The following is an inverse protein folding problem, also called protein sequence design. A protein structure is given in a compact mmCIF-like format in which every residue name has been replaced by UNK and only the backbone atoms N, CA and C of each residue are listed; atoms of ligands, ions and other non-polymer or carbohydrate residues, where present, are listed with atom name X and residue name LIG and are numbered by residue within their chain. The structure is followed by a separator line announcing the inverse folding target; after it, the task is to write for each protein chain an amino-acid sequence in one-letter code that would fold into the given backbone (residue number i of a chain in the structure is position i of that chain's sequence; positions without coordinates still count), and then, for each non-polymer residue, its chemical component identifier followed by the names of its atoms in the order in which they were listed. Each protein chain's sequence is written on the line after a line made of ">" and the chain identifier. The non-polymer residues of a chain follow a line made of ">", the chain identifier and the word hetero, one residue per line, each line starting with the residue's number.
data_IF_350829389333
#
_entry.id   IF_350829389333
#
_cell.length_a   1.000
_cell.length_b   1.000
_cell.length_c   1.000
_cell.angle_alpha   90.00
_cell.angle_beta   90.00
_cell.angle_gamma   90.00
#
_symmetry.space_group_name_H-M   'P 1'
#
loop_
_entity.id
_entity.type
_entity.pdbx_description
1 polymer ?
#
# COMPACT_ATOMS: atom_id res chain seq x y z
N UNK A 1 -3.58 -13.57 -30.66
CA UNK A 1 -3.19 -13.60 -32.05
C UNK A 1 -3.47 -12.61 -32.89
N UNK A 2 -4.49 -12.19 -32.77
CA UNK A 2 -4.83 -10.64 -34.00
C UNK A 2 -4.33 -9.78 -34.13
N UNK A 3 -3.22 -9.81 -32.92
CA UNK A 3 -2.47 -8.36 -33.54
C UNK A 3 -1.05 -9.22 -34.02
N UNK A 4 -0.27 -10.29 -33.84
CA UNK A 4 0.26 -11.28 -35.04
C UNK A 4 -0.67 -10.88 -36.63
N UNK A 5 -1.45 -11.88 -36.68
CA UNK A 5 -2.45 -11.35 -37.76
C UNK A 5 -2.33 -10.83 -38.74
N UNK A 6 -2.30 -9.44 -37.96
CA UNK A 6 -2.50 -7.76 -38.96
C UNK A 6 -1.15 -7.22 -39.22
N UNK A 7 -0.32 -7.86 -38.13
CA UNK A 7 1.57 -7.62 -38.74
C UNK A 7 1.70 -8.44 -39.76
N UNK A 8 1.51 -9.31 -40.19
CA UNK A 8 1.55 -10.04 -41.09
C UNK A 8 0.88 -9.52 -42.42
N UNK A 9 -0.17 -9.44 -42.69
CA UNK A 9 -1.23 -8.91 -43.02
C UNK A 9 -0.90 -7.60 -43.43
N UNK A 10 -0.52 -6.55 -43.33
CA UNK A 10 0.24 -5.63 -43.51
C UNK A 10 0.80 -5.53 -44.35
N UNK A 11 2.18 -6.34 -43.70
CA UNK A 11 3.78 -6.94 -44.79
C UNK A 11 3.09 -7.36 -45.58
N UNK A 12 2.37 -8.10 -45.81
CA UNK A 12 2.18 -8.55 -47.45
C UNK A 12 1.74 -7.60 -47.89
N UNK A 13 0.47 -6.87 -47.96
CA UNK A 13 -0.23 -5.88 -48.33
C UNK A 13 1.09 -4.93 -49.08
N UNK A 14 2.19 -4.70 -48.16
CA UNK A 14 3.06 -3.82 -49.16
C UNK A 14 4.09 -4.41 -49.56
N UNK A 15 4.50 -5.89 -49.36
CA UNK A 15 4.88 -6.88 -50.33
C UNK A 15 4.18 -7.04 -51.81
N UNK A 16 3.27 -7.12 -51.73
CA UNK A 16 2.52 -6.94 -53.11
C UNK A 16 2.07 -5.88 -54.12
N UNK A 17 2.24 -4.89 -53.01
CA UNK A 17 2.18 -2.93 -53.90
C UNK A 17 3.63 -3.39 -54.15
N UNK A 18 4.69 -3.37 -53.63
CA UNK A 18 6.12 -3.24 -54.11
C UNK A 18 6.58 -4.19 -55.17
N UNK A 19 6.17 -5.71 -55.19
CA UNK A 19 5.88 -6.42 -56.46
C UNK A 19 4.94 -6.09 -57.44
N UNK A 20 4.18 -5.02 -57.69
CA UNK A 20 2.97 -4.46 -58.40
C UNK A 20 4.14 -3.83 -59.53
N UNK A 21 4.75 -2.80 -58.67
CA UNK A 21 5.62 -1.04 -58.86
C UNK A 21 6.76 -2.24 -59.70
N UNK A 22 7.31 -2.68 -59.28
CA UNK A 22 8.42 -3.31 -59.69
C UNK A 22 8.09 -4.10 -61.29
N UNK A 23 6.88 -4.85 -61.59
CA UNK A 23 6.70 -6.05 -62.66
C UNK A 23 6.31 -5.29 -63.70
N UNK A 24 5.62 -3.87 -63.47
CA UNK A 24 4.95 -3.13 -64.62
C UNK A 24 5.17 -1.61 -64.47
N UNK A 25 6.70 -1.02 -64.59
CA UNK A 25 6.46 0.13 -64.24
C UNK A 25 6.03 1.06 -65.19
N UNK A 26 5.83 0.90 -66.40
CA UNK A 26 5.04 1.70 -67.34
C UNK A 26 3.59 2.38 -66.34
N UNK A 27 3.28 1.70 -66.24
CA UNK A 27 1.53 1.53 -65.55
C UNK A 27 1.66 2.60 -64.77
N UNK A 28 2.84 3.33 -63.87
CA UNK A 28 2.97 3.93 -62.99
C UNK A 28 3.43 5.31 -63.58
N UNK A 29 3.39 5.61 -65.29
CA UNK A 29 4.13 6.97 -65.61
C UNK A 29 2.99 8.35 -65.58
N UNK A 30 1.87 8.08 -64.24
CA UNK A 30 1.26 9.23 -64.27
C UNK A 30 1.29 9.81 -63.47
N UNK A 31 1.54 11.38 -64.30
CA UNK A 31 1.87 12.60 -63.37
C UNK A 31 1.17 12.55 -62.36
N UNK A 32 0.67 11.86 -61.31
CA UNK A 32 0.33 11.66 -59.71
C UNK A 32 1.63 10.63 -59.27
N UNK A 33 2.37 10.23 -59.93
CA UNK A 33 3.03 9.45 -59.69
C UNK A 33 4.91 10.23 -59.57
N UNK A 34 5.12 10.56 -60.58
CA UNK A 34 5.77 11.55 -60.52
C UNK A 34 6.31 12.90 -59.29
N UNK A 35 4.63 13.26 -59.06
CA UNK A 35 4.39 13.71 -57.85
C UNK A 35 4.71 13.37 -56.65
N UNK A 36 4.29 12.13 -56.33
CA UNK A 36 4.35 11.06 -55.32
C UNK A 36 6.32 10.95 -55.25
N UNK A 37 6.91 10.40 -56.04
CA UNK A 37 8.19 10.51 -55.70
C UNK A 37 8.79 11.91 -55.72
N UNK A 38 8.36 12.65 -56.09
CA UNK A 38 8.87 14.03 -55.59
C UNK A 38 8.56 14.40 -53.97
N UNK A 39 7.58 13.99 -53.93
CA UNK A 39 7.02 14.04 -51.68
C UNK A 39 7.39 12.74 -51.30
N UNK A 40 8.00 12.06 -52.20
CA UNK A 40 8.22 10.70 -51.28
C UNK A 40 8.90 10.80 -49.66
N UNK A 41 10.12 11.74 -49.80
CA UNK A 41 10.74 11.89 -48.61
C UNK A 41 9.61 12.77 -47.50
N UNK A 42 8.73 13.90 -48.02
CA UNK A 42 7.92 14.10 -47.28
C UNK A 42 7.07 13.06 -46.30
N UNK A 43 6.68 12.08 -47.47
CA UNK A 43 5.61 11.29 -46.81
C UNK A 43 6.60 10.01 -45.94
N UNK A 44 7.49 9.81 -46.59
CA UNK A 44 8.57 8.74 -45.85
C UNK A 44 9.06 9.23 -43.92
N UNK A 45 9.24 10.79 -44.49
CA UNK A 45 9.60 11.32 -43.03
C UNK A 45 7.87 11.39 -42.16
N UNK A 46 6.65 11.81 -42.90
CA UNK A 46 5.60 11.91 -41.99
C UNK A 46 5.55 10.29 -41.31
N UNK A 47 5.61 9.50 -42.29
CA UNK A 47 5.28 7.79 -42.14
C UNK A 47 6.28 7.62 -40.49
N UNK A 48 7.64 7.84 -40.64
CA UNK A 48 8.47 7.70 -39.68
C UNK A 48 7.95 8.48 -38.11
N UNK A 49 7.41 9.48 -38.69
CA UNK A 49 7.24 10.62 -37.47
C UNK A 49 5.89 9.74 -36.77
N UNK A 50 4.88 9.65 -37.73
CA UNK A 50 3.43 8.78 -37.07
C UNK A 50 3.70 7.75 -36.12
N UNK A 51 5.01 6.88 -36.84
CA UNK A 51 5.33 5.37 -36.13
C UNK A 51 6.01 5.92 -35.19
N UNK A 52 7.13 7.18 -35.02
CA UNK A 52 7.60 7.42 -33.62
C UNK A 52 6.77 7.65 -32.76
N UNK A 53 5.40 8.68 -32.65
CA UNK A 53 4.58 8.99 -31.87
C UNK A 53 3.83 7.92 -31.19
N UNK A 54 3.65 6.49 -32.40
CA UNK A 54 2.96 5.64 -31.76
C UNK A 54 3.63 4.90 -30.94
N UNK A 55 4.85 4.75 -31.58
CA UNK A 55 5.98 3.98 -30.46
C UNK A 55 6.16 4.39 -29.13
N UNK A 56 6.47 6.12 -29.05
CA UNK A 56 6.65 6.90 -27.52
C UNK A 56 4.79 6.46 -26.69
N UNK A 57 3.69 6.38 -27.60
CA UNK A 57 2.56 6.21 -26.63
C UNK A 57 2.30 4.77 -25.77
N UNK A 58 2.85 4.13 -26.72
CA UNK A 58 3.06 2.62 -26.33
C UNK A 58 3.69 2.34 -25.18
N UNK A 59 4.87 2.43 -25.07
CA UNK A 59 5.78 3.13 -23.98
C UNK A 59 4.82 3.57 -22.96
N UNK A 60 4.44 4.79 -22.96
CA UNK A 60 3.52 5.45 -22.20
C UNK A 60 2.68 4.77 -21.48
N UNK A 61 1.73 3.80 -22.57
CA UNK A 61 1.24 3.00 -21.89
C UNK A 61 1.45 1.82 -21.05
N UNK A 62 2.33 1.13 -21.38
CA UNK A 62 3.01 0.16 -20.76
C UNK A 62 3.92 0.88 -19.56
N UNK A 63 4.12 2.08 -19.66
CA UNK A 63 4.75 2.49 -18.33
C UNK A 63 3.71 2.91 -17.09
N UNK A 64 2.93 3.76 -17.83
CA UNK A 64 1.44 3.93 -17.18
C UNK A 64 0.78 2.34 -16.35
N UNK A 65 0.34 1.53 -17.07
CA UNK A 65 -0.16 0.47 -16.36
C UNK A 65 1.01 -0.54 -15.57
N UNK A 66 2.28 -0.67 -15.77
CA UNK A 66 3.31 -0.93 -14.59
C UNK A 66 3.56 -0.37 -13.52
N UNK A 67 3.31 0.95 -13.33
CA UNK A 67 3.32 1.97 -12.29
C UNK A 67 2.14 1.75 -11.57
N UNK A 68 0.57 1.20 -12.40
CA UNK A 68 -0.06 1.43 -11.65
C UNK A 68 -0.44 -0.04 -11.07
N UNK A 69 -0.05 -1.30 -11.60
CA UNK A 69 0.04 -2.25 -10.94
C UNK A 69 0.63 -2.03 -9.49
N UNK A 70 2.07 -1.73 -9.93
CA UNK A 70 3.22 -1.58 -8.54
C UNK A 70 2.23 -0.91 -7.49
N UNK A 71 1.61 0.29 -8.01
CA UNK A 71 0.54 1.00 -6.76
C UNK A 71 -0.23 -0.17 -6.12
N UNK A 72 -1.00 -0.70 -6.88
CA UNK A 72 -2.08 -1.69 -6.12
C UNK A 72 -1.74 -2.77 -5.27
N UNK A 73 -0.14 -3.01 -5.63
CA UNK A 73 0.21 -4.44 -4.78
C UNK A 73 0.90 -3.54 -3.50
N UNK A 74 1.55 -2.34 -3.72
CA UNK A 74 2.12 -1.86 -2.54
C UNK A 74 0.90 -1.80 -1.69
N UNK A 75 -0.51 -1.07 -1.92
CA UNK A 75 -1.28 -0.48 -1.33
C UNK A 75 -2.35 -1.75 -0.23
N UNK A 76 -2.36 -3.40 -1.39
CA UNK A 76 -2.57 -4.43 -0.94
C UNK A 76 -1.82 -4.86 0.55
N UNK A 77 -0.71 -4.79 0.34
CA UNK A 77 0.70 -5.32 1.21
C UNK A 77 0.55 -4.31 2.74
N UNK A 78 0.06 -2.65 2.79
CA UNK A 78 0.16 -2.11 3.19
C UNK A 78 -0.95 -2.37 4.41
N UNK A 79 -2.47 -2.36 3.79
CA UNK A 79 -3.48 -2.92 4.10
C UNK A 79 -3.64 -3.91 4.64
N UNK A 80 -2.66 -5.28 4.28
CA UNK A 80 -2.50 -6.48 5.36
C UNK A 80 -1.31 -6.52 6.33
N UNK A 81 -0.31 -5.43 6.42
CA UNK A 81 0.47 -5.48 7.60
C UNK A 81 -0.29 -4.18 8.68
N UNK A 82 -1.30 -3.37 8.02
CA UNK A 82 -1.70 -2.45 8.73
C UNK A 82 -3.31 -3.12 9.53
N UNK A 83 -3.79 -4.46 9.45
CA UNK A 83 -4.54 -5.53 9.72
C UNK A 83 -3.84 -6.49 10.68
N UNK A 84 -2.58 -6.69 10.33
CA UNK A 84 -1.76 -7.75 11.24
C UNK A 84 -1.22 -6.83 12.84
N UNK A 85 -0.82 -5.58 12.48
CA UNK A 85 -0.76 -4.38 13.70
C UNK A 85 -1.94 -4.19 14.48
N UNK A 86 -3.03 -4.15 13.79
CA UNK A 86 -4.13 -4.05 14.46
C UNK A 86 -4.60 -4.92 15.21
N UNK A 87 -4.50 -5.86 14.76
CA UNK A 87 -4.87 -7.69 14.87
C UNK A 87 -3.75 -7.72 16.39
N UNK A 88 -2.50 -7.39 16.25
CA UNK A 88 -1.74 -7.86 17.45
C UNK A 88 -2.10 -7.04 18.92
N UNK A 89 -2.03 -5.74 18.03
CA UNK A 89 -2.77 -4.43 19.83
C UNK A 89 -3.74 -5.17 20.24
N UNK A 90 -4.84 -5.47 19.31
CA UNK A 90 -6.43 -5.79 20.21
C UNK A 90 -6.15 -7.39 21.14
N UNK A 91 -4.71 -8.13 20.74
CA UNK A 91 -4.68 -9.31 21.41
C UNK A 91 -4.09 -8.83 22.11
N UNK A 92 -3.13 -7.80 22.18
CA UNK A 92 -1.99 -7.22 23.25
C UNK A 92 -2.84 -6.45 24.42
N UNK A 93 -3.85 -5.90 24.17
CA UNK A 93 -5.03 -4.84 24.64
C UNK A 93 -5.71 -6.42 25.85
N UNK A 94 -6.47 -7.31 24.83
CA UNK A 94 -7.28 -8.20 25.81
C UNK A 94 -6.53 -9.00 26.91
N UNK A 95 -5.05 -9.42 26.40
CA UNK A 95 -3.93 -9.94 27.55
C UNK A 95 -3.51 -8.70 28.66
N UNK A 96 -3.78 -7.60 28.27
CA UNK A 96 -3.05 -6.84 29.33
C UNK A 96 -3.97 -6.34 30.21
N UNK A 97 -5.47 -6.58 30.02
CA UNK A 97 -6.63 -6.33 30.45
C UNK A 97 -6.93 -7.53 31.70
N UNK A 98 -6.78 -8.31 31.16
CA UNK A 98 -6.57 -10.14 31.54
C UNK A 98 -5.45 -9.91 32.92
N UNK A 99 -4.27 -9.46 32.66
CA UNK A 99 -3.29 -9.45 33.73
C UNK A 99 -3.88 -8.36 34.84
N UNK A 100 -3.95 -7.07 34.47
CA UNK A 100 -4.37 -5.91 35.13
C UNK A 100 -5.64 -6.53 35.75
N UNK A 101 -6.79 -7.02 35.61
CA UNK A 101 -8.07 -7.75 36.63
C UNK A 101 -7.45 -8.55 37.20
N UNK A 102 -6.46 -9.94 37.38
CA UNK A 102 -5.73 -10.81 37.66
C UNK A 102 -5.11 -10.05 38.71
N UNK A 103 -3.95 -9.28 38.60
CA UNK A 103 -3.07 -8.53 39.30
C UNK A 103 -3.67 -7.52 40.72
N UNK A 104 -5.08 -6.90 39.89
CA UNK A 104 -5.60 -5.80 41.24
C UNK A 104 -6.46 -7.01 42.12
N UNK A 105 -6.66 -8.39 41.57
CA UNK A 105 -7.50 -9.10 42.36
C UNK A 105 -6.33 -10.22 43.46
N UNK A 106 -5.22 -9.86 43.32
CA UNK A 106 -4.14 -10.60 44.06
C UNK A 106 -3.52 -9.41 45.03
N UNK A 107 -3.71 -8.24 44.30
CA UNK A 107 -2.90 -7.35 45.24
C UNK A 107 -4.10 -7.00 46.68
N UNK A 108 -5.25 -6.93 46.07
CA UNK A 108 -6.57 -6.68 47.55
C UNK A 108 -6.74 -7.74 48.10
N UNK A 109 -6.42 -9.21 47.56
CA UNK A 109 -6.18 -10.83 48.17
C UNK A 109 -4.88 -10.53 49.16
N UNK A 110 -3.96 -9.98 49.01
CA UNK A 110 -2.75 -9.92 49.73
C UNK A 110 -2.63 -8.47 50.51
N UNK A 111 -3.84 -7.69 50.34
CA UNK A 111 -3.43 -6.62 51.85
C UNK A 111 -3.77 -7.09 53.40
N UNK A 112 -3.57 -7.87 53.65
CA UNK A 112 -3.69 -8.93 55.19
C UNK A 112 -2.20 -9.27 55.14
N UNK A 113 -1.60 -9.72 54.52
CA UNK A 113 -0.23 -10.51 54.34
C UNK A 113 1.18 -9.79 53.94
N UNK A 114 0.67 -8.68 53.51
CA UNK A 114 1.78 -7.78 53.68
C UNK A 114 2.27 -6.34 54.10
N UNK A 115 3.64 -6.05 54.18
CA UNK A 115 3.80 -4.54 55.00
C UNK A 115 2.61 -3.67 54.68
N UNK A 116 2.27 -2.96 55.46
CA UNK A 116 1.63 -1.58 55.04
C UNK A 116 2.32 -0.60 53.99
N UNK A 117 3.68 -0.59 53.98
CA UNK A 117 4.30 0.45 53.24
C UNK A 117 5.12 -0.36 51.96
N UNK A 118 4.94 -1.67 51.78
CA UNK A 118 5.03 -2.40 50.59
C UNK A 118 3.80 -2.31 49.72
N UNK A 119 2.59 -2.47 50.80
CA UNK A 119 0.98 -2.72 49.73
C UNK A 119 0.58 -1.21 49.40
N UNK A 120 1.14 -0.52 50.25
CA UNK A 120 0.90 1.14 50.12
C UNK A 120 1.92 1.60 48.34
N UNK A 121 3.00 0.71 48.46
CA UNK A 121 3.85 0.97 46.95
C UNK A 121 3.57 0.78 46.19
N UNK A 122 3.21 -1.09 45.93
CA UNK A 122 2.54 -1.86 44.82
C UNK A 122 1.22 -1.40 44.64
N UNK A 123 0.24 -0.85 45.37
CA UNK A 123 -0.97 -0.39 45.05
C UNK A 123 -1.03 0.70 44.26
N UNK A 124 -0.09 1.63 44.60
CA UNK A 124 0.12 3.32 43.89
C UNK A 124 0.64 2.65 42.97
N UNK A 125 1.81 2.12 42.10
CA UNK A 125 2.54 1.55 41.13
C UNK A 125 1.15 0.76 40.21
N UNK A 126 0.55 -0.01 40.94
CA UNK A 126 -0.72 -0.27 39.84
C UNK A 126 -1.44 0.50 39.64
N UNK A 127 -1.91 1.40 40.17
CA UNK A 127 -2.87 2.57 40.06
C UNK A 127 -2.56 3.38 38.94
N UNK A 128 -0.85 3.65 38.65
CA UNK A 128 -0.42 4.55 38.01
C UNK A 128 -0.42 3.92 36.86
N UNK A 129 -0.10 2.41 36.60
CA UNK A 129 0.05 1.24 35.30
C UNK A 129 -1.12 0.94 34.68
N UNK A 130 -2.13 1.15 35.97
CA UNK A 130 -3.87 1.05 35.29
C UNK A 130 -3.97 2.72 34.52
N UNK A 131 -3.72 3.37 34.81
CA UNK A 131 -4.22 5.10 34.40
C UNK A 131 -2.87 4.98 32.76
N UNK A 132 -2.15 4.36 33.00
CA UNK A 132 -1.74 4.17 31.42
C UNK A 132 -2.29 3.40 30.62
N UNK A 133 -2.57 2.10 31.01
CA UNK A 133 -3.44 1.48 30.50
C UNK A 133 -4.87 2.19 30.05
N UNK A 134 -5.57 3.03 30.53
CA UNK A 134 -6.25 3.01 30.16
C UNK A 134 -6.30 4.45 29.10
N UNK A 135 -5.35 5.51 29.29
CA UNK A 135 -5.17 6.13 28.50
C UNK A 135 -4.31 5.27 27.01
N UNK A 136 -3.62 4.19 27.36
CA UNK A 136 -3.35 3.84 25.88
C UNK A 136 -4.49 2.83 24.82
N UNK A 137 -5.79 2.57 25.67
CA UNK A 137 -7.03 2.14 25.28
C UNK A 137 -7.51 3.35 24.98
N UNK A 138 -7.97 4.46 25.28
CA UNK A 138 -8.42 5.83 24.38
C UNK A 138 -7.61 5.99 23.50
N UNK A 139 -6.22 6.14 23.35
CA UNK A 139 -5.40 6.20 22.27
C UNK A 139 -6.12 5.36 21.13
N UNK A 140 -5.92 3.91 21.21
CA UNK A 140 -6.39 3.00 20.38
C UNK A 140 -7.59 3.21 19.78
N UNK A 141 -8.75 3.49 20.75
CA UNK A 141 -10.06 3.77 20.05
C UNK A 141 -10.31 5.02 19.04
N UNK A 142 -9.29 6.24 19.44
CA UNK A 142 -9.07 7.35 18.57
C UNK A 142 -8.45 6.62 17.06
N UNK A 143 -7.57 5.87 17.05
CA UNK A 143 -6.90 5.47 15.91
C UNK A 143 -7.65 4.85 14.93
N UNK A 144 -8.04 5.25 13.79
CA UNK A 144 -9.02 4.03 12.60
C UNK A 144 -8.72 3.28 12.33
N UNK A 145 -9.00 2.05 12.56
CA UNK A 145 -8.59 1.24 12.65
C UNK A 145 -8.82 0.36 10.58
N UNK A 146 -9.27 1.01 10.48
CA UNK A 146 -9.20 1.17 8.32
C UNK A 146 -9.57 2.73 8.09
N UNK A 147 -8.59 2.61 6.73
CA UNK A 147 -9.12 3.71 6.05
C UNK A 147 -10.40 4.29 5.54
N UNK A 148 -11.29 4.62 5.75
CA UNK A 148 -12.45 4.87 5.54
C UNK A 148 -12.52 4.60 3.51
N UNK A 149 -13.23 4.05 3.38
CA UNK A 149 -13.58 4.06 1.64
C UNK A 149 -14.06 5.20 1.62
N UNK A 150 -13.47 6.60 1.37
CA UNK A 150 -14.00 8.01 0.91
C UNK A 150 -14.89 7.55 -0.06
N UNK A 151 -16.10 7.36 -0.46
CA UNK A 151 -17.57 7.16 -1.25
C UNK A 151 -17.17 7.91 -2.16
N UNK A 152 -17.22 7.52 -3.42
CA UNK A 152 -17.14 8.27 -4.80
C UNK A 152 -17.18 9.59 -4.78
N UNK A 153 -16.37 11.00 -5.28
CA UNK A 153 -16.86 12.11 -5.70
C UNK A 153 -15.61 12.59 -6.03
N UNK A 154 -13.85 12.88 -5.73
CA UNK A 154 -13.33 13.86 -5.58
C UNK A 154 -12.27 13.42 -6.79
N UNK A 155 -12.73 13.17 -7.99
CA UNK A 155 -11.83 13.36 -9.07
C UNK A 155 -11.20 14.46 -9.18
N UNK A 156 -9.92 14.32 -8.54
CA UNK A 156 -8.59 15.09 -8.88
C UNK A 156 -7.75 14.76 -7.27
N UNK A 157 -6.90 13.97 -7.91
CA UNK A 157 -5.56 13.63 -6.82
C UNK A 157 -5.92 12.21 -6.18
N UNK A 158 -5.25 11.68 -7.12
CA UNK A 158 -4.51 10.16 -6.90
C UNK A 158 -3.39 10.40 -6.14
N UNK A 159 -2.95 11.28 -5.07
CA UNK A 159 -1.96 11.46 -4.55
C UNK A 159 -2.24 11.14 -2.89
N UNK A 160 -1.79 9.80 -3.07
CA UNK A 160 -1.05 8.99 -2.13
C UNK A 160 -2.16 8.34 -0.37
N UNK A 161 -2.43 7.66 -0.92
CA UNK A 161 -3.21 6.55 0.11
C UNK A 161 -1.64 5.84 0.76
N UNK A 162 -0.64 5.81 0.39
CA UNK A 162 0.40 4.95 0.91
C UNK A 162 1.05 5.83 1.96
N UNK A 163 0.62 7.05 2.02
CA UNK A 163 1.85 7.80 2.90
C UNK A 163 0.42 7.90 3.99
N UNK A 164 -0.87 7.57 4.32
CA UNK A 164 -1.64 7.63 4.79
C UNK A 164 -1.64 6.44 5.54
N UNK A 165 -1.46 5.50 5.13
CA UNK A 165 -0.97 3.89 5.11
C UNK A 165 -0.05 3.94 5.83
N UNK A 166 0.60 4.23 5.79
CA UNK A 166 2.25 4.03 6.62
C UNK A 166 2.37 5.09 7.84
N UNK A 167 1.44 5.85 7.57
CA UNK A 167 1.19 7.63 8.68
C UNK A 167 0.71 6.19 9.93
N UNK A 168 -0.71 5.63 9.16
CA UNK A 168 -1.77 4.84 10.10
C UNK A 168 -0.86 3.47 10.87
N UNK A 169 -0.01 2.85 10.31
CA UNK A 169 1.30 1.90 10.76
C UNK A 169 1.67 2.22 11.53
N UNK A 170 2.68 3.54 11.84
CA UNK A 170 3.42 3.92 12.49
C UNK A 170 3.18 4.43 14.11
N UNK A 171 1.41 4.92 13.93
CA UNK A 171 0.64 5.58 14.98
C UNK A 171 0.80 3.75 15.71
N UNK A 172 -0.26 2.93 15.14
CA UNK A 172 -0.10 1.75 16.01
C UNK A 172 1.36 1.07 15.94
N UNK A 173 2.51 1.18 15.63
CA UNK A 173 3.31 0.60 16.25
C UNK A 173 3.88 1.53 17.22
N UNK A 174 4.17 2.88 17.27
CA UNK A 174 3.91 3.74 18.57
C UNK A 174 3.19 3.24 19.42
N UNK A 175 1.35 3.01 19.54
CA UNK A 175 0.80 2.46 20.74
C UNK A 175 1.39 1.03 20.88
N UNK A 176 1.63 0.15 19.99
CA UNK A 176 2.25 -1.57 20.31
C UNK A 176 3.72 -1.00 21.00
N UNK A 177 4.63 -0.24 20.83
CA UNK A 177 5.68 -0.33 22.02
C UNK A 177 5.16 0.02 23.48
N UNK A 178 4.31 0.88 23.45
CA UNK A 178 3.89 1.25 25.04
C UNK A 178 3.27 0.26 25.55
N UNK A 179 2.69 -0.55 24.83
CA UNK A 179 1.40 -1.96 25.42
C UNK A 179 2.81 -2.68 25.56
N UNK A 180 4.04 -3.43 25.10
CA UNK A 180 5.00 -4.03 25.22
C UNK A 180 5.33 -3.49 26.71
N UNK A 181 5.85 -2.30 26.41
CA UNK A 181 6.54 -2.22 27.75
C UNK A 181 5.64 -1.65 29.09
N UNK A 182 4.00 -1.65 28.66
CA UNK A 182 2.97 -2.06 30.11
C UNK A 182 3.30 -3.22 30.35
N UNK A 183 3.24 -4.18 29.09
CA UNK A 183 3.19 -5.23 29.64
C UNK A 183 4.59 -6.14 30.41
N UNK A 184 5.51 -5.48 30.23
CA UNK A 184 6.94 -5.92 31.57
C UNK A 184 6.49 -5.29 32.27
N UNK A 185 5.98 -4.02 32.81
CA UNK A 185 5.85 -3.44 33.90
C UNK A 185 5.05 -3.93 34.84
N UNK A 186 3.72 -4.40 34.28
CA UNK A 186 2.61 -5.27 34.82
C UNK A 186 3.81 -6.35 34.79
N UNK A 187 3.88 -7.31 34.42
CA UNK A 187 4.54 -8.60 34.83
C UNK A 187 5.53 -8.42 36.03
N UNK A 188 6.53 -6.96 35.85
CA UNK A 188 7.76 -6.93 36.50
C UNK A 188 6.88 -7.04 38.45
N UNK A 189 6.05 -6.16 38.44
CA UNK A 189 4.72 -5.89 39.17
C UNK A 189 4.41 -7.18 40.24
N UNK A 190 3.81 -8.30 38.93
CA UNK A 190 2.97 -9.29 39.10
C UNK A 190 4.66 -10.46 40.49
N UNK A 191 5.75 -10.14 39.62
CA UNK A 191 6.65 -10.95 40.04
C UNK A 191 7.04 -10.71 41.18
N UNK A 192 7.31 -9.15 41.59
CA UNK A 192 7.35 -8.41 43.00
C UNK A 192 6.16 -8.98 44.16
N UNK A 193 4.67 -9.04 43.71
CA UNK A 193 3.60 -9.13 44.09
C UNK A 193 3.61 -11.11 44.74
N UNK A 194 4.35 -11.76 43.91
CA UNK A 194 4.18 -13.42 43.79
C UNK A 194 5.08 -13.94 44.93
N UNK A 195 6.51 -12.72 44.52
CA UNK A 195 7.76 -13.38 45.06
C UNK A 195 8.31 -13.10 46.56
N UNK A 196 6.82 -12.43 47.14
CA UNK A 196 6.45 -12.37 48.75
C UNK A 196 5.50 -13.43 49.33
#
# INVERSE_FOLDING_TARGET
>A
MATRVFFYSSIFFILIGSAFAAYAPDLFQWETLEWLYEKRTFFLFSFIFIVSIVLIYLIYLKARKGVLHSKSKTEIHLQASLNEVVRDNQSLFSFLKSAKDTLGKQIESSKTNFSPEFFSTCSTHYQKLTQEFDLSEEIFNDIPLVLEEVDDKRKNGTNFRISEYSDLINRHRKLSRTLEKLREDLTRLRDKVSGI
#
